data_IF_717683873708
#
_entry.id   IF_717683873708
#
_cell.length_a   1.000
_cell.length_b   1.000
_cell.length_c   1.000
_cell.angle_alpha   90.00
_cell.angle_beta   90.00
_cell.angle_gamma   90.00
#
_symmetry.space_group_name_H-M   'P 1'
#
loop_
_entity.id
_entity.type
_entity.pdbx_description
1 polymer ?
#
# COMPACT_ATOMS: atom_id res chain seq x y z
N UNK A 1 -36.18 22.29 13.39
CA UNK A 1 -35.30 21.54 14.10
C UNK A 1 -34.92 21.05 12.35
N UNK A 2 -33.23 21.41 12.54
CA UNK A 2 -32.57 20.70 11.36
C UNK A 2 -32.44 19.75 11.71
N UNK A 3 -32.68 18.42 10.66
CA UNK A 3 -32.31 16.83 11.44
C UNK A 3 -30.69 17.38 10.78
N UNK A 4 -29.87 17.62 11.00
CA UNK A 4 -28.05 17.71 11.14
C UNK A 4 -27.82 15.70 10.62
N UNK A 5 -28.57 15.31 9.73
CA UNK A 5 -27.63 13.41 9.21
C UNK A 5 -26.36 14.22 8.92
N UNK A 6 -25.36 14.11 9.89
CA UNK A 6 -23.99 13.97 9.58
C UNK A 6 -24.05 12.95 9.41
N UNK A 7 -23.33 13.17 7.56
CA UNK A 7 -22.74 11.98 6.49
C UNK A 7 -21.85 10.86 7.58
N UNK A 8 -22.61 9.60 7.36
CA UNK A 8 -22.03 8.75 7.62
C UNK A 8 -20.37 8.48 6.17
N UNK A 9 -19.88 9.04 6.86
CA UNK A 9 -18.63 8.86 6.23
C UNK A 9 -18.33 7.25 6.51
N UNK A 10 -18.14 6.62 5.65
CA UNK A 10 -18.21 5.11 4.93
C UNK A 10 -17.13 4.59 5.87
N UNK A 11 -16.49 4.36 7.57
CA UNK A 11 -15.59 3.85 7.63
C UNK A 11 -15.50 2.29 7.77
N UNK A 12 -16.43 1.48 7.25
CA UNK A 12 -16.25 0.13 7.57
C UNK A 12 -15.58 -0.29 5.95
N UNK A 13 -15.92 0.66 4.76
CA UNK A 13 -15.05 0.23 3.52
C UNK A 13 -14.34 0.92 3.26
N UNK A 14 -13.50 1.63 3.71
CA UNK A 14 -12.33 2.63 3.29
C UNK A 14 -11.10 1.34 2.93
N UNK A 15 -11.08 1.35 1.47
CA UNK A 15 -10.13 1.12 0.73
C UNK A 15 -8.93 1.30 1.99
N UNK A 16 -8.10 0.22 2.09
CA UNK A 16 -6.90 0.22 3.29
C UNK A 16 -5.54 0.20 1.86
N UNK A 17 -4.60 1.34 2.00
CA UNK A 17 -4.05 1.42 1.17
C UNK A 17 -2.47 1.21 1.62
N UNK A 18 -1.66 0.41 1.57
CA UNK A 18 -0.14 0.40 2.13
C UNK A 18 0.46 0.25 1.62
N UNK A 19 1.66 1.51 1.66
CA UNK A 19 3.16 1.61 0.74
C UNK A 19 4.34 0.88 1.20
N UNK A 20 4.30 0.07 0.15
CA UNK A 20 5.53 -1.26 0.37
C UNK A 20 6.76 -0.67 -0.30
N UNK A 21 7.71 -0.88 0.73
CA UNK A 21 9.58 0.02 0.50
C UNK A 21 10.00 -1.72 0.02
N UNK A 22 10.47 -1.88 -1.19
CA UNK A 22 11.70 -3.28 -1.13
C UNK A 22 13.17 -2.51 -1.24
N UNK A 23 14.08 -3.11 -1.04
CA UNK A 23 15.26 -2.77 -1.56
C UNK A 23 15.35 -3.98 -2.55
N UNK A 24 15.99 -3.20 -3.68
CA UNK A 24 16.65 -3.98 -5.11
C UNK A 24 17.74 -4.03 -5.36
N UNK A 25 18.88 -4.98 -5.22
CA UNK A 25 19.99 -4.97 -5.88
C UNK A 25 20.05 -4.33 -7.54
N UNK A 26 20.93 -3.61 -7.52
CA UNK A 26 21.24 -3.30 -9.38
C UNK A 26 22.01 -4.36 -9.86
N UNK A 27 21.64 -5.30 -10.54
CA UNK A 27 22.51 -6.23 -11.37
C UNK A 27 23.90 -5.48 -11.93
N UNK A 28 24.32 -4.37 -12.63
CA UNK A 28 24.85 -3.72 -13.41
C UNK A 28 25.66 -3.16 -12.01
N UNK A 29 25.42 -2.77 -11.35
CA UNK A 29 26.65 -1.74 -10.13
C UNK A 29 26.72 -2.75 -8.94
N UNK A 30 25.42 -3.52 -8.39
CA UNK A 30 25.54 -4.17 -7.23
C UNK A 30 24.92 -3.43 -5.97
N UNK A 31 24.82 -2.10 -6.34
CA UNK A 31 24.42 -1.49 -5.68
C UNK A 31 22.67 -1.93 -4.76
N UNK A 32 22.39 -1.08 -3.78
CA UNK A 32 20.92 -1.40 -3.47
C UNK A 32 20.21 0.06 -3.64
N UNK A 33 18.90 -0.35 -3.73
CA UNK A 33 17.91 1.10 -3.78
C UNK A 33 16.53 0.35 -3.47
N UNK A 34 15.53 1.68 -3.31
CA UNK A 34 14.70 1.08 -2.57
C UNK A 34 13.63 1.30 -3.89
N UNK A 35 12.50 0.36 -3.54
CA UNK A 35 11.77 0.69 -5.05
C UNK A 35 10.50 0.27 -4.10
N UNK A 36 9.45 1.69 -4.13
CA UNK A 36 8.58 2.15 -3.53
C UNK A 36 6.88 1.96 -4.05
N UNK A 37 5.73 1.54 -3.93
CA UNK A 37 4.48 1.25 -4.58
C UNK A 37 3.78 1.21 -3.24
N UNK A 38 2.54 1.94 -3.66
CA UNK A 38 1.61 1.64 -3.15
C UNK A 38 0.17 0.80 -3.74
N UNK A 39 -0.21 0.22 -2.82
CA UNK A 39 -1.17 -1.05 -3.23
C UNK A 39 -2.29 -1.46 -1.90
N UNK A 40 -3.24 -2.08 -2.77
CA UNK A 40 -3.72 -2.63 -1.50
C UNK A 40 -3.79 -3.63 -0.32
N UNK A 41 -3.99 -3.36 1.21
CA UNK A 41 -3.38 -4.01 1.86
C UNK A 41 -3.51 -5.36 1.72
N UNK A 42 -4.36 -5.89 1.02
CA UNK A 42 -4.95 -7.73 1.14
C UNK A 42 -3.74 -7.85 -0.13
N UNK A 43 -3.32 -7.21 -1.28
CA UNK A 43 -2.07 -7.22 -1.70
C UNK A 43 -0.59 -7.60 -1.46
N UNK A 44 -0.28 -6.43 -0.67
CA UNK A 44 0.86 -6.42 0.16
C UNK A 44 2.11 -8.08 0.43
N UNK A 45 1.24 -9.13 0.52
CA UNK A 45 1.29 -10.26 1.28
C UNK A 45 2.03 -11.30 0.12
N UNK A 46 1.20 -11.34 -0.80
CA UNK A 46 1.58 -11.74 -2.24
C UNK A 46 2.54 -10.85 -3.23
N UNK A 47 2.86 -9.58 -3.04
CA UNK A 47 3.93 -8.62 -3.32
C UNK A 47 5.32 -8.80 -2.80
N UNK A 48 5.17 -8.91 -1.61
CA UNK A 48 6.50 -9.42 -0.87
C UNK A 48 7.24 -11.07 -1.23
N UNK A 49 5.90 -11.69 -1.09
CA UNK A 49 6.48 -13.36 -1.21
C UNK A 49 7.08 -13.74 -2.61
N UNK A 50 6.73 -12.53 -3.81
CA UNK A 50 7.24 -12.78 -5.23
C UNK A 50 8.94 -12.47 -4.74
N UNK A 51 9.64 -13.43 -4.75
CA UNK A 51 11.43 -12.91 -5.09
C UNK A 51 11.36 -12.76 -6.37
N UNK A 52 12.31 -11.52 -5.98
CA UNK A 52 12.59 -10.55 -7.15
C UNK A 52 14.30 -11.28 -7.62
#
# INVERSE_FOLDING_TARGET
>A
MAKKVVATLKKADAKVFTKVIRMVKNPKTGGYQFHEQVMAAEEVDKHLAKKA
#
